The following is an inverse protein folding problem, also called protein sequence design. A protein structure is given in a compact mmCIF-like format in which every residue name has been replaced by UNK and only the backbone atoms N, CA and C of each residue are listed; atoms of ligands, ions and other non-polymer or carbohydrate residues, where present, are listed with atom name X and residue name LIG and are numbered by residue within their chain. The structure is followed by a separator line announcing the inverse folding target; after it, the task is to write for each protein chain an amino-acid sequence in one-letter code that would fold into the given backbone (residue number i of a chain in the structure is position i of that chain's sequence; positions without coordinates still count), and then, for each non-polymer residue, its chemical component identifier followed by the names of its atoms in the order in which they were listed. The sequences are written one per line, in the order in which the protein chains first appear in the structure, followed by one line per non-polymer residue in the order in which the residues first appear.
data_IF_401814806082
#
_entry.id   IF_401814806082
#
_cell.length_a   1.000
_cell.length_b   1.000
_cell.length_c   1.000
_cell.angle_alpha   90.00
_cell.angle_beta   90.00
_cell.angle_gamma   90.00
#
_symmetry.space_group_name_H-M   'P 1'
#
loop_
_entity.id
_entity.type
_entity.pdbx_description
1 polymer ?
#
# COMPACT_ATOMS: atom_id res chain seq x y z
N UNK A 1 -16.12 -21.92 -24.55
CA UNK A 1 -14.29 -21.27 -23.92
C UNK A 1 -15.04 -21.10 -22.40
N UNK A 2 -14.27 -22.50 -21.88
CA UNK A 2 -15.00 -22.58 -20.83
C UNK A 2 -14.09 -21.30 -19.40
N UNK A 3 -14.96 -20.83 -18.97
CA UNK A 3 -14.72 -19.16 -17.86
C UNK A 3 -13.65 -20.06 -16.69
N UNK A 4 -13.41 -20.89 -16.61
CA UNK A 4 -12.70 -21.37 -15.25
C UNK A 4 -11.11 -21.66 -15.33
N UNK A 5 -11.41 -22.04 -16.99
CA UNK A 5 -9.83 -21.74 -17.06
C UNK A 5 -8.77 -20.38 -17.67
N UNK A 6 -9.71 -19.36 -18.24
CA UNK A 6 -9.31 -17.82 -18.87
C UNK A 6 -9.43 -17.30 -16.36
N UNK A 7 -10.12 -17.64 -16.11
CA UNK A 7 -9.70 -16.99 -14.45
C UNK A 7 -8.52 -17.29 -13.87
N UNK A 8 -8.49 -18.86 -13.83
CA UNK A 8 -7.15 -19.37 -13.88
C UNK A 8 -5.87 -18.70 -14.33
N UNK A 9 -5.58 -18.18 -15.21
CA UNK A 9 -4.69 -17.82 -16.03
C UNK A 9 -4.42 -15.69 -16.08
N UNK A 10 -5.72 -15.27 -15.76
CA UNK A 10 -5.85 -13.89 -14.42
C UNK A 10 -5.71 -13.48 -13.11
N UNK A 11 -5.68 -14.29 -12.61
CA UNK A 11 -5.19 -14.40 -11.41
C UNK A 11 -3.68 -14.09 -10.59
N UNK A 12 -2.77 -13.98 -11.19
CA UNK A 12 -1.54 -13.27 -11.10
C UNK A 12 -1.53 -12.18 -11.17
N UNK A 13 -2.09 -11.65 -12.62
CA UNK A 13 -2.36 -10.18 -13.01
C UNK A 13 -3.46 -9.58 -12.42
N UNK A 14 -4.49 -10.14 -11.71
CA UNK A 14 -5.47 -9.34 -10.43
C UNK A 14 -4.90 -8.81 -9.39
N UNK A 15 -3.90 -10.08 -9.06
CA UNK A 15 -3.01 -9.69 -7.54
C UNK A 15 -2.55 -8.69 -7.87
N UNK A 16 -1.63 -8.85 -8.80
CA UNK A 16 -0.71 -7.77 -9.62
C UNK A 16 -1.00 -6.25 -9.01
N UNK A 17 -2.24 -5.95 -9.98
CA UNK A 17 -2.74 -4.89 -9.85
C UNK A 17 -3.72 -4.70 -8.49
N UNK A 18 -4.06 -5.12 -7.70
CA UNK A 18 -4.60 -5.19 -6.24
C UNK A 18 -3.85 -4.70 -5.60
N UNK A 19 -2.60 -5.32 -5.64
CA UNK A 19 -1.47 -5.02 -4.64
C UNK A 19 -1.20 -3.16 -4.64
N UNK A 20 -0.88 -2.71 -6.03
CA UNK A 20 -0.62 -1.01 -6.55
C UNK A 20 -2.04 -0.50 -5.99
N UNK A 21 -2.61 -1.13 -6.16
CA UNK A 21 -4.29 -0.74 -5.93
C UNK A 21 -4.52 -0.22 -3.96
N UNK A 22 -3.78 -1.59 -3.42
CA UNK A 22 -3.41 -1.26 -2.24
C UNK A 22 -2.57 -0.17 -1.51
N UNK A 23 -1.68 0.09 -2.00
CA UNK A 23 -0.48 1.09 -2.26
C UNK A 23 -0.90 2.54 -2.17
N UNK A 24 -1.75 2.67 -2.97
CA UNK A 24 -2.73 4.08 -3.68
C UNK A 24 -3.31 4.06 -2.77
N UNK A 25 -4.33 3.69 -2.49
CA UNK A 25 -5.33 3.69 -1.22
C UNK A 25 -4.64 4.62 0.58
N UNK A 26 -3.60 3.66 0.77
CA UNK A 26 -2.78 4.22 1.77
C UNK A 26 -2.33 5.19 1.76
N UNK A 27 -1.93 5.22 0.64
CA UNK A 27 -1.29 7.21 -0.02
C UNK A 27 -2.28 8.03 -0.15
N UNK A 28 -3.58 7.64 -0.35
CA UNK A 28 -5.10 8.37 -0.60
C UNK A 28 -5.59 8.82 1.08
N UNK A 29 -5.36 7.74 1.60
CA UNK A 29 -5.99 7.88 3.38
C UNK A 29 -4.85 9.38 4.15
N UNK A 30 -3.47 9.06 3.95
CA UNK A 30 -2.87 10.18 4.15
C UNK A 30 -2.92 11.93 3.70
N UNK A 31 -3.95 11.96 2.58
CA UNK A 31 -4.00 13.33 1.71
C UNK A 31 -5.36 13.54 2.64
N UNK A 32 -6.19 12.68 2.43
CA UNK A 32 -7.70 12.87 3.63
C UNK A 32 -7.60 13.06 4.99
N UNK A 33 -6.23 12.71 5.37
CA UNK A 33 -6.22 12.99 6.76
C UNK A 33 -5.30 14.20 7.10
N UNK A 34 -4.31 14.54 5.73
CA UNK A 34 -3.74 16.13 5.83
C UNK A 34 -5.15 17.71 5.31
N UNK A 35 -5.95 16.88 4.29
CA UNK A 35 -6.86 18.16 4.07
C UNK A 35 -7.74 18.01 5.29
N UNK A 36 -8.51 17.09 5.75
CA UNK A 36 -9.44 16.96 6.87
C UNK A 36 -9.28 17.21 8.44
N UNK A 37 -7.63 17.55 8.34
CA UNK A 37 -6.92 17.82 9.97
C UNK A 37 -7.52 16.68 10.92
N UNK A 38 -7.85 14.98 10.54
CA UNK A 38 -7.72 14.36 11.20
C UNK A 38 -6.96 14.00 11.99
N UNK A 39 -6.92 13.71 13.59
CA UNK A 39 -5.38 13.00 14.17
C UNK A 39 -4.91 11.53 13.39
N UNK A 40 -4.15 12.10 12.84
CA UNK A 40 -2.80 10.90 11.73
C UNK A 40 -1.82 11.01 11.73
N UNK A 41 -1.51 10.48 10.65
CA UNK A 41 0.13 10.27 10.05
C UNK A 41 0.02 11.80 9.28
N UNK A 42 -1.44 11.82 8.12
CA UNK A 42 -1.08 12.95 7.57
C UNK A 42 -1.31 14.20 8.35
N UNK A 43 -1.54 14.24 9.99
CA UNK A 43 -1.78 15.47 10.34
C UNK A 43 0.03 15.94 11.05
N UNK A 44 0.22 14.51 11.57
CA UNK A 44 1.89 14.30 11.65
C UNK A 44 2.86 15.01 10.64
N UNK A 45 3.01 14.84 10.03
CA UNK A 45 3.99 15.10 8.51
C UNK A 45 3.23 16.75 7.89
N UNK A 46 2.25 16.95 8.36
CA UNK A 46 1.84 18.53 8.35
C UNK A 46 2.95 19.32 9.33
N UNK A 47 2.13 18.73 10.37
CA UNK A 47 3.27 19.81 11.32
C UNK A 47 4.62 19.30 11.21
N UNK A 48 5.37 18.68 10.91
CA UNK A 48 6.78 18.55 10.77
C UNK A 48 7.34 19.19 9.63
N UNK A 49 6.20 19.44 8.80
CA UNK A 49 6.69 20.40 7.42
C UNK A 49 6.79 21.68 7.91
N UNK A 50 5.69 22.10 9.03
CA UNK A 50 6.02 23.62 9.30
C UNK A 50 6.88 24.06 10.23
N UNK A 51 7.22 22.90 11.18
CA UNK A 51 8.37 22.95 12.35
C UNK A 51 9.39 22.99 11.48
N UNK A 52 9.72 22.37 10.37
CA UNK A 52 10.90 22.03 9.41
C UNK A 52 11.58 21.11 10.41
N UNK A 53 10.99 19.99 10.76
CA UNK A 53 11.83 19.09 11.64
C UNK A 53 11.65 17.82 10.38
N UNK A 54 13.12 17.81 10.05
CA UNK A 54 13.52 16.56 8.88
C UNK A 54 13.58 15.48 9.65
N UNK A 55 13.98 15.06 10.69
CA UNK A 55 14.00 13.76 11.39
C UNK A 55 12.50 13.22 11.72
N UNK A 56 11.40 13.92 11.72
CA UNK A 56 10.15 13.06 12.28
C UNK A 56 9.74 12.67 10.27
N UNK A 57 9.96 13.74 9.68
CA UNK A 57 9.47 13.49 8.57
C UNK A 57 10.21 12.59 7.26
N UNK A 58 11.42 11.95 7.70
CA UNK A 58 12.36 11.15 7.37
C UNK A 58 11.68 9.67 8.20
N UNK A 59 11.27 9.49 9.75
CA UNK A 59 10.57 8.68 10.17
C UNK A 59 9.39 8.29 9.74
N UNK A 60 8.67 9.67 9.55
CA UNK A 60 7.34 9.11 8.79
C UNK A 60 7.18 8.14 7.77
N UNK A 61 7.94 8.61 6.70
CA UNK A 61 8.48 8.08 5.41
C UNK A 61 8.83 6.62 5.41
N UNK A 62 9.87 6.68 6.40
CA UNK A 62 10.22 5.37 6.59
C UNK A 62 9.23 4.22 7.15
N UNK A 63 8.38 4.22 7.99
CA UNK A 63 7.52 3.83 8.47
C UNK A 63 6.15 3.32 7.57
N UNK A 64 5.90 4.53 6.48
CA UNK A 64 4.86 4.40 5.51
C UNK A 64 5.37 3.16 4.45
N UNK A 65 6.99 3.41 4.13
CA UNK A 65 7.45 2.59 2.97
C UNK A 65 7.77 1.01 3.48
N UNK A 66 8.06 0.99 4.80
CA UNK A 66 7.93 -0.56 5.85
C UNK A 66 6.76 -1.57 5.66
N UNK A 67 5.59 -0.44 6.02
CA UNK A 67 4.17 -0.81 5.68
C UNK A 67 4.01 -1.06 4.49
N UNK A 68 4.12 -0.20 3.26
CA UNK A 68 4.08 -0.51 2.03
C UNK A 68 5.00 -1.69 1.73
N UNK A 69 6.06 -2.15 2.17
CA UNK A 69 6.57 -3.33 1.69
C UNK A 69 5.84 -4.73 2.51
N UNK A 70 5.65 -4.17 4.03
CA UNK A 70 4.76 -5.91 4.51
C UNK A 70 3.72 -5.84 3.58
N UNK A 71 3.15 -4.78 3.14
CA UNK A 71 1.67 -5.78 1.97
C UNK A 71 1.88 -5.99 0.71
N UNK A 72 3.18 -5.30 0.07
CA UNK A 72 3.86 -5.79 -0.82
C UNK A 72 4.04 -7.32 -0.58
N UNK A 73 5.16 -7.97 0.41
CA UNK A 73 5.39 -9.18 0.59
C UNK A 73 4.45 -9.90 1.07
N UNK A 74 3.14 -9.25 1.69
CA UNK A 74 1.72 -10.24 1.93
C UNK A 74 1.37 -10.66 0.52
N UNK A 75 0.99 -10.20 -0.58
CA UNK A 75 1.25 -10.21 -1.65
C UNK A 75 1.67 -10.96 -2.81
N UNK A 76 3.15 -10.76 -2.37
CA UNK A 76 3.60 -12.11 -3.39
C UNK A 76 3.41 -13.23 -2.58
N UNK A 77 3.93 -13.34 -0.86
CA UNK A 77 3.25 -14.82 -0.81
C UNK A 77 2.00 -15.40 -1.35
N UNK A 78 1.14 -14.53 -1.61
CA UNK A 78 -0.04 -15.05 -1.73
C UNK A 78 -0.31 -15.51 -2.86
N UNK A 79 0.52 -14.51 -3.80
CA UNK A 79 0.65 -15.13 -5.36
C UNK A 79 1.50 -16.25 -5.01
N UNK A 80 2.41 -16.51 -4.62
CA UNK A 80 3.28 -17.89 -4.66
C UNK A 80 3.00 -19.05 -4.50
N UNK A 81 1.86 -18.85 -3.06
CA UNK A 81 1.13 -19.72 -2.55
C UNK A 81 0.14 -20.16 -3.56
N UNK A 82 -0.47 -19.35 -4.78
CA UNK A 82 -1.55 -19.76 -5.46
C UNK A 82 -0.86 -20.72 -6.83
N UNK A 83 0.68 -19.99 -7.14
CA UNK A 83 1.30 -20.43 -8.11
C UNK A 83 1.52 -21.89 -7.98
N UNK A 84 2.02 -22.14 -6.81
CA UNK A 84 2.22 -23.60 -6.33
C UNK A 84 1.46 -24.90 -6.59
N UNK A 85 0.19 -24.03 -6.20
CA UNK A 85 -1.09 -24.50 -5.91
C UNK A 85 -1.41 -25.63 -7.80
N UNK A 86 -0.68 -25.14 -8.38
CA UNK A 86 -0.61 -25.54 -9.94
C UNK A 86 0.48 -26.07 -10.42
#
# INVERSE_FOLDING_TARGET
MNKKYILKNIIPEILGKLNIQVIYAITGSLFVESIFSYPGLGQLLKNAASSRDYPLIQGLLLLTCFYGLIVSLVFEIILKKNALKY
#
